data_IF_460016496450
#
_entry.id   IF_460016496450
#
_cell.length_a   1.000
_cell.length_b   1.000
_cell.length_c   1.000
_cell.angle_alpha   90.00
_cell.angle_beta   90.00
_cell.angle_gamma   90.00
#
_symmetry.space_group_name_H-M   'P 1'
#
loop_
_entity.id
_entity.type
_entity.pdbx_description
1 polymer ?
#
# COMPACT_ATOMS: atom_id res chain seq x y z
N UNK A 1 -10.88 -18.69 15.84
CA UNK A 1 -9.67 -19.08 16.12
C UNK A 1 -8.58 -19.14 15.51
N UNK A 2 -8.68 -19.21 14.26
CA UNK A 2 -7.50 -18.69 13.27
C UNK A 2 -6.61 -17.55 13.19
N UNK A 3 -7.41 -16.42 13.14
CA UNK A 3 -7.25 -14.71 13.38
C UNK A 3 -6.36 -14.79 14.48
N UNK A 4 -6.81 -15.32 15.90
CA UNK A 4 -6.18 -15.08 17.13
C UNK A 4 -4.79 -15.84 17.44
N UNK A 5 -4.62 -17.15 16.33
CA UNK A 5 -2.98 -17.96 16.43
C UNK A 5 -2.69 -17.64 15.24
N UNK A 6 -2.84 -17.15 14.59
CA UNK A 6 -1.90 -17.18 12.93
C UNK A 6 -0.68 -16.02 13.33
N UNK A 7 0.67 -16.14 12.52
CA UNK A 7 1.73 -15.46 12.87
C UNK A 7 1.27 -14.37 12.41
N UNK A 8 0.87 -13.93 11.32
CA UNK A 8 0.52 -12.85 10.21
C UNK A 8 -0.63 -12.72 9.43
N UNK A 9 -1.28 -11.70 8.89
CA UNK A 9 -1.90 -12.15 7.96
C UNK A 9 -2.01 -11.62 6.60
N UNK A 10 -2.08 -12.00 5.74
CA UNK A 10 -1.79 -11.98 4.10
C UNK A 10 -2.83 -12.36 3.50
N UNK A 11 -3.34 -10.96 2.43
CA UNK A 11 -4.87 -10.47 2.06
C UNK A 11 -5.00 -8.81 1.58
N UNK A 12 -6.26 -8.73 0.81
CA UNK A 12 -6.47 -8.00 0.58
C UNK A 12 -7.06 -7.19 1.78
N UNK A 13 -7.82 -5.91 1.53
CA UNK A 13 -8.58 -5.02 2.35
C UNK A 13 -10.45 -5.61 2.08
N UNK A 14 -10.46 -6.52 3.31
CA UNK A 14 -11.19 -7.35 3.67
C UNK A 14 -11.98 -7.20 4.52
N UNK A 15 -13.20 -7.71 5.05
CA UNK A 15 -14.03 -7.84 6.25
C UNK A 15 -12.60 -9.13 7.06
N UNK A 16 -12.36 -9.98 6.81
CA UNK A 16 -11.36 -10.83 7.24
C UNK A 16 -10.18 -10.20 7.96
N UNK A 17 -9.71 -8.88 7.56
CA UNK A 17 -8.50 -8.17 7.90
C UNK A 17 -8.97 -7.89 9.63
N UNK A 18 -10.08 -7.64 9.61
CA UNK A 18 -10.38 -6.68 10.74
C UNK A 18 -10.47 -8.05 12.11
N UNK A 19 -10.54 -9.23 11.72
CA UNK A 19 -10.21 -10.15 12.32
C UNK A 19 -8.66 -10.25 13.38
N UNK A 20 -7.36 -9.95 12.21
CA UNK A 20 -6.67 -9.99 12.69
C UNK A 20 -6.27 -8.25 13.31
N UNK A 21 -6.91 -7.51 13.16
CA UNK A 21 -6.90 -6.27 13.70
C UNK A 21 -7.09 -6.08 15.18
N UNK A 22 -8.43 -7.18 15.15
CA UNK A 22 -8.58 -7.04 16.57
C UNK A 22 -7.66 -7.96 17.92
N UNK A 23 -7.14 -9.12 16.99
CA UNK A 23 -6.19 -10.15 17.44
C UNK A 23 -4.43 -9.20 17.93
N UNK A 24 -4.33 -7.99 17.55
CA UNK A 24 -2.86 -7.34 17.04
C UNK A 24 -2.24 -8.64 16.42
N UNK A 25 -2.53 -8.67 15.29
CA UNK A 25 -1.67 -9.85 14.43
C UNK A 25 -1.02 -9.07 13.15
N UNK A 26 0.39 -8.98 12.89
CA UNK A 26 0.96 -8.54 12.04
C UNK A 26 0.25 -8.80 10.63
N UNK A 27 0.29 -7.82 9.62
CA UNK A 27 -0.75 -7.68 8.67
C UNK A 27 0.42 -7.27 7.04
N UNK A 28 0.11 -8.40 6.03
CA UNK A 28 1.07 -8.36 4.78
C UNK A 28 -0.47 -7.43 4.15
N UNK A 29 -0.64 -6.86 3.39
CA UNK A 29 -1.64 -6.01 2.79
C UNK A 29 -1.47 -6.23 1.55
N UNK A 30 -2.21 -6.89 0.67
CA UNK A 30 -2.01 -7.43 -0.97
C UNK A 30 -2.96 -6.44 -1.63
N UNK A 31 -2.96 -6.23 -3.16
CA UNK A 31 -3.67 -5.76 -3.83
C UNK A 31 -4.12 -4.21 -3.40
N UNK A 32 -3.62 -3.13 -3.18
CA UNK A 32 -4.10 -2.32 -2.19
C UNK A 32 -4.76 -1.01 -3.24
N UNK A 33 -6.07 -1.26 -2.82
CA UNK A 33 -6.58 -0.61 -4.09
C UNK A 33 -6.61 1.28 -4.61
N UNK A 34 -6.20 1.87 -3.71
CA UNK A 34 -5.61 2.91 -4.00
C UNK A 34 -4.36 3.33 -3.01
N UNK A 35 -3.40 4.23 -2.91
CA UNK A 35 -2.15 4.64 -2.72
C UNK A 35 -3.03 5.59 -1.47
N UNK A 36 -3.74 6.70 -1.85
CA UNK A 36 -3.54 7.89 -0.77
C UNK A 36 -4.85 7.34 0.49
N UNK A 37 -5.88 6.21 0.41
CA UNK A 37 -6.60 6.06 1.27
C UNK A 37 -6.48 5.37 2.43
N UNK A 38 -4.82 4.73 2.18
CA UNK A 38 -4.19 4.01 2.90
C UNK A 38 -3.33 4.73 3.69
N UNK A 39 -3.01 5.88 3.94
CA UNK A 39 -2.49 6.67 4.30
C UNK A 39 -3.06 7.85 5.02
N UNK A 40 -4.22 7.90 4.57
CA UNK A 40 -5.22 8.93 5.31
C UNK A 40 -5.54 8.84 7.09
N UNK A 41 -4.72 7.66 7.63
CA UNK A 41 -5.40 7.07 8.74
C UNK A 41 -6.94 6.44 9.32
N UNK A 42 -7.33 5.64 7.90
CA UNK A 42 -8.71 5.20 7.80
C UNK A 42 -8.46 3.51 8.24
N UNK A 43 -7.31 3.32 8.13
CA UNK A 43 -6.61 1.46 8.22
C UNK A 43 -5.75 1.82 10.10
N UNK A 44 -6.15 0.92 11.04
CA UNK A 44 -5.58 0.95 12.05
C UNK A 44 -4.16 -0.38 11.73
N UNK A 45 -3.26 0.38 10.28
CA UNK A 45 -1.82 -0.33 10.43
C UNK A 45 -0.78 0.18 11.63
N UNK A 46 0.00 -0.96 11.86
CA UNK A 46 1.21 -0.72 12.87
C UNK A 46 2.05 -0.40 11.46
N UNK A 47 2.62 0.78 11.32
CA UNK A 47 3.49 1.35 10.52
C UNK A 47 5.23 0.19 10.76
N UNK A 48 5.48 -0.45 12.38
CA UNK A 48 6.54 -0.92 12.51
C UNK A 48 6.23 -2.39 12.17
N UNK A 49 5.26 -3.24 12.47
CA UNK A 49 5.13 -3.86 12.02
C UNK A 49 4.81 -4.67 10.42
N UNK A 50 3.79 -4.07 10.05
CA UNK A 50 2.97 -4.29 9.03
C UNK A 50 3.47 -3.65 7.82
N UNK A 51 3.27 -4.95 6.58
CA UNK A 51 3.74 -4.43 5.50
C UNK A 51 2.71 -4.20 4.18
N UNK A 52 2.98 -3.82 3.18
CA UNK A 52 1.73 -3.75 1.60
C UNK A 52 2.48 -3.47 0.38
N UNK A 53 2.01 -4.17 -0.59
CA UNK A 53 2.00 -3.68 -2.08
C UNK A 53 0.38 -3.31 -2.60
N UNK A 54 0.78 -2.46 -3.42
CA UNK A 54 -0.37 -1.76 -4.32
C UNK A 54 -0.87 -2.36 -5.16
N UNK A 55 -1.40 -2.16 -5.71
CA UNK A 55 -1.93 -2.20 -7.39
C UNK A 55 -0.66 -2.09 -8.28
N UNK A 56 -0.78 -2.16 -9.45
CA UNK A 56 -0.30 -1.73 -10.75
C UNK A 56 -1.24 -1.20 -11.28
N UNK A 57 -0.77 0.30 -11.72
CA UNK A 57 -2.02 0.96 -12.64
C UNK A 57 -1.62 1.09 -14.23
N UNK A 58 -2.35 0.64 -14.95
CA UNK A 58 -2.26 0.37 -16.40
C UNK A 58 -2.97 1.80 -17.25
N UNK A 59 -2.07 2.65 -17.72
CA UNK A 59 -3.18 3.75 -18.97
C UNK A 59 -3.70 2.79 -20.32
N UNK A 60 -4.38 3.03 -20.69
CA UNK A 60 -4.97 2.25 -21.61
C UNK A 60 -4.73 3.41 -22.75
N UNK A 61 -4.77 4.57 -22.56
CA UNK A 61 -4.18 5.43 -23.43
C UNK A 61 -3.19 5.48 -23.93
N UNK A 62 -2.02 5.67 -23.11
CA UNK A 62 -0.48 5.97 -23.12
C UNK A 62 0.01 4.39 -23.23
N UNK A 63 -1.01 3.36 -23.08
CA UNK A 63 -0.02 1.59 -23.23
C UNK A 63 1.01 1.25 -22.31
N UNK A 64 1.05 2.01 -21.01
CA UNK A 64 1.84 1.51 -19.75
C UNK A 64 1.48 1.31 -19.24
N UNK A 65 2.07 1.09 -17.76
CA UNK A 65 2.12 1.54 -16.36
C UNK A 65 2.44 3.09 -15.86
N UNK A 66 1.78 3.45 -15.12
CA UNK A 66 1.72 4.68 -14.38
C UNK A 66 3.01 4.50 -13.41
N UNK A 67 3.29 5.63 -13.37
CA UNK A 67 4.56 5.91 -11.97
C UNK A 67 3.88 6.34 -10.85
N UNK A 68 3.72 6.26 -10.00
CA UNK A 68 3.98 6.78 -8.50
C UNK A 68 2.72 8.16 -8.34
N UNK A 69 3.61 9.21 -8.62
CA UNK A 69 3.51 10.54 -8.89
C UNK A 69 2.25 10.86 -9.97
N UNK A 70 1.79 9.93 -11.43
CA UNK A 70 0.70 9.97 -11.93
C UNK A 70 -0.52 9.13 -11.43
N UNK A 71 -0.26 8.47 -10.70
CA UNK A 71 -1.31 7.66 -9.99
C UNK A 71 -1.51 8.54 -9.05
N UNK A 72 -1.01 9.67 -7.77
CA UNK A 72 -1.35 10.53 -6.98
C UNK A 72 -2.14 11.42 -7.76
N UNK A 73 -1.17 12.03 -8.22
CA UNK A 73 -2.22 12.99 -9.48
C UNK A 73 -3.15 12.52 -9.84
N UNK A 74 -3.61 11.72 -10.20
CA UNK A 74 -5.13 10.83 -10.81
C UNK A 74 -5.88 10.62 -9.04
N UNK A 75 -5.55 9.87 -8.38
CA UNK A 75 -5.86 10.33 -7.14
C UNK A 75 -6.94 11.24 -6.60
N UNK A 76 -6.12 12.60 -6.63
CA UNK A 76 -6.30 13.81 -5.88
C UNK A 76 -6.90 13.94 -4.76
N UNK A 77 -5.84 13.92 -3.60
CA UNK A 77 -6.53 14.39 -2.56
C UNK A 77 -7.24 15.49 -1.85
N UNK A 78 -7.46 16.22 -2.70
CA UNK A 78 -7.93 17.67 -3.12
C UNK A 78 -10.05 17.74 -1.87
N UNK A 79 -9.12 17.85 -0.57
CA UNK A 79 -10.10 18.46 0.20
C UNK A 79 -11.64 17.54 0.36
N UNK A 80 -12.32 17.06 0.06
CA UNK A 80 -13.42 16.78 -0.35
C UNK A 80 -14.61 15.43 -0.09
N UNK A 81 -13.47 14.86 0.25
CA UNK A 81 -14.34 13.43 0.94
C UNK A 81 -14.27 13.00 2.31
N UNK A 82 -15.81 12.50 2.53
CA UNK A 82 -15.40 11.76 3.62
C UNK A 82 -14.79 10.65 3.61
N UNK A 83 -13.98 10.10 4.47
CA UNK A 83 -13.13 8.69 4.51
C UNK A 83 -13.51 7.21 4.09
N UNK A 84 -15.40 7.39 4.05
CA UNK A 84 -15.74 6.13 3.52
C UNK A 84 -16.04 6.21 2.37
N UNK A 85 -16.06 7.43 1.68
CA UNK A 85 -16.78 7.56 -0.70
C UNK A 85 -14.97 7.92 -0.95
N UNK A 86 -14.01 8.04 0.04
CA UNK A 86 -12.43 8.18 -1.26
C UNK A 86 -12.12 7.10 -2.40
N UNK A 87 -12.42 5.75 -1.77
CA UNK A 87 -12.35 4.65 -2.84
C UNK A 87 -13.58 4.59 -3.74
N UNK A 88 -15.03 4.85 -3.82
CA UNK A 88 -15.41 4.99 -5.04
C UNK A 88 -15.55 6.33 -6.00
N UNK A 89 -14.87 7.12 -5.25
CA UNK A 89 -14.29 8.36 -5.98
C UNK A 89 -13.22 8.11 -6.93
N UNK A 90 -12.33 7.33 -6.08
CA UNK A 90 -10.69 7.22 -6.75
C UNK A 90 -10.65 6.11 -7.90
N UNK A 91 -11.79 5.23 -7.78
CA UNK A 91 -12.47 4.10 -8.52
C UNK A 91 -12.98 4.65 -9.96
N UNK A 92 -13.96 6.32 -10.08
CA UNK A 92 -14.24 6.78 -10.82
C UNK A 92 -13.22 6.90 -11.74
N UNK A 93 -12.29 7.73 -10.78
CA UNK A 93 -11.20 8.45 -11.83
C UNK A 93 -10.64 7.88 -12.73
N UNK A 94 -10.10 6.42 -11.69
CA UNK A 94 -9.79 5.56 -12.87
C UNK A 94 -10.26 5.20 -13.94
N UNK A 95 -11.65 4.89 -13.99
CA UNK A 95 -12.51 4.44 -15.27
C UNK A 95 -12.39 5.96 -16.10
N UNK A 96 -12.60 6.76 -15.36
CA UNK A 96 -12.61 7.99 -16.40
C UNK A 96 -11.44 8.30 -17.24
N UNK A 97 -10.43 8.04 -16.78
CA UNK A 97 -8.77 8.11 -17.34
C UNK A 97 -8.64 7.18 -17.80
N UNK A 98 -9.70 6.02 -18.28
CA UNK A 98 -8.75 4.48 -18.67
C UNK A 98 -7.90 3.77 -18.19
N UNK A 99 -8.13 4.26 -17.16
CA UNK A 99 -7.11 3.23 -16.05
C UNK A 99 -7.66 2.08 -15.99
N UNK A 100 -6.63 1.05 -15.89
CA UNK A 100 -6.95 -0.18 -15.04
C UNK A 100 -6.01 -0.74 -13.39
N UNK A 101 -6.56 -1.14 -12.78
CA UNK A 101 -5.88 -1.71 -11.96
C UNK A 101 -5.63 -3.22 -12.03
N UNK A 102 -3.82 -3.34 -11.86
CA UNK A 102 -3.58 -4.59 -12.16
C UNK A 102 -3.04 -5.34 -10.85
N UNK A 103 -3.64 -6.46 -10.13
CA UNK A 103 -3.64 -6.98 -9.66
C UNK A 103 -2.02 -7.69 -9.39
N UNK A 104 -1.87 -7.80 -7.93
CA UNK A 104 -0.15 -8.42 -7.55
C UNK A 104 -0.28 -9.76 -8.02
N UNK A 105 1.25 -10.12 -8.66
CA UNK A 105 1.61 -11.22 -9.00
C UNK A 105 1.65 -11.95 -7.68
N UNK A 106 1.68 -13.50 -8.32
CA UNK A 106 1.88 -14.96 -7.42
C UNK A 106 3.29 -14.42 -6.79
N UNK A 107 4.45 -14.07 -7.44
CA UNK A 107 5.76 -13.69 -6.70
C UNK A 107 5.71 -12.50 -6.25
N UNK A 108 5.21 -11.58 -6.40
CA UNK A 108 4.76 -10.36 -5.78
C UNK A 108 4.32 -10.45 -4.59
N UNK A 109 3.37 -11.24 -4.35
CA UNK A 109 2.60 -11.78 -3.22
C UNK A 109 3.63 -12.53 -2.30
N UNK A 110 4.47 -13.44 -2.50
CA UNK A 110 5.14 -14.61 -2.24
C UNK A 110 6.41 -13.91 -1.89
N UNK A 111 7.18 -12.89 -2.42
CA UNK A 111 8.02 -12.12 -1.81
C UNK A 111 7.47 -10.98 -0.66
N UNK A 112 6.74 -10.44 -0.74
CA UNK A 112 6.37 -9.42 0.42
C UNK A 112 5.90 -10.70 1.94
N UNK A 113 5.32 -11.66 1.60
CA UNK A 113 4.80 -12.61 2.52
C UNK A 113 6.54 -13.38 3.70
N UNK A 114 7.31 -13.71 2.30
CA UNK A 114 8.47 -13.99 2.80
C UNK A 114 9.44 -12.65 3.79
N UNK A 115 9.49 -11.27 3.11
CA UNK A 115 9.93 -9.96 3.98
C UNK A 115 9.45 -9.76 5.42
N UNK A 116 7.91 -10.21 5.12
CA UNK A 116 7.46 -10.49 6.56
C UNK A 116 7.69 -11.09 7.37
N UNK A 117 8.03 -12.77 7.28
CA UNK A 117 8.45 -13.63 7.68
C UNK A 117 9.65 -13.76 8.48
N UNK A 118 10.52 -12.71 7.53
CA UNK A 118 12.10 -12.43 8.11
C UNK A 118 11.74 -11.29 8.80
N UNK A 119 11.28 -10.56 8.82
CA UNK A 119 10.64 -9.35 9.82
C UNK A 119 10.80 -10.24 11.44
N UNK A 120 9.28 -10.81 11.26
CA UNK A 120 9.38 -11.45 12.21
C UNK A 120 10.08 -12.58 13.01
N UNK A 121 11.31 -12.97 12.59
CA UNK A 121 12.16 -13.71 13.21
C UNK A 121 13.61 -12.55 13.55
N UNK A 122 13.52 -11.38 13.09
CA UNK A 122 14.77 -10.80 13.14
C UNK A 122 15.35 -10.51 12.42
N UNK A 123 15.24 -11.31 11.09
CA UNK A 123 16.43 -11.76 10.07
C UNK A 123 16.61 -11.29 8.29
N UNK A 124 15.01 -9.88 8.71
CA UNK A 124 15.19 -9.09 7.62
C UNK A 124 16.41 -8.07 7.54
N UNK A 125 16.98 -7.92 6.30
CA UNK A 125 18.20 -7.32 5.77
C UNK A 125 17.80 -6.91 4.78
N UNK A 126 18.36 -5.15 4.59
CA UNK A 126 17.68 -4.15 3.94
C UNK A 126 18.51 -3.27 3.57
N UNK A 127 19.35 -3.55 2.05
CA UNK A 127 20.28 -2.80 1.63
C UNK A 127 20.05 -1.24 1.35
N UNK A 128 21.12 -0.50 1.36
CA UNK A 128 20.61 0.83 1.22
C UNK A 128 20.06 1.20 0.49
N UNK A 129 19.99 0.85 -0.84
CA UNK A 129 19.03 0.52 -1.87
C UNK A 129 17.77 0.76 -1.45
N UNK A 130 17.55 -0.83 -0.68
CA UNK A 130 16.24 -0.60 -0.30
C UNK A 130 15.86 0.52 0.53
N UNK A 131 16.16 0.99 1.15
CA UNK A 131 16.09 1.99 2.47
C UNK A 131 16.08 3.38 1.34
N UNK A 132 16.52 3.73 0.36
CA UNK A 132 16.64 4.80 -0.39
C UNK A 132 15.31 4.88 -1.48
N UNK A 133 15.11 3.57 -1.68
CA UNK A 133 13.36 3.54 -2.44
C UNK A 133 12.23 3.40 -1.64
N UNK A 134 12.49 2.98 -0.45
CA UNK A 134 11.52 3.44 0.86
C UNK A 134 11.35 4.82 0.96
N UNK A 135 12.54 5.41 1.30
CA UNK A 135 12.49 7.05 1.73
C UNK A 135 12.30 8.05 0.04
N UNK A 136 12.25 7.20 -0.79
CA UNK A 136 12.00 7.88 -2.01
C UNK A 136 10.41 8.26 -1.97
N UNK A 137 9.80 6.92 -1.95
CA UNK A 137 8.45 6.27 -1.96
C UNK A 137 7.53 7.43 -0.68
N UNK A 138 8.74 7.21 0.25
CA UNK A 138 7.59 8.34 1.19
C UNK A 138 7.83 9.81 0.92
N UNK A 139 8.85 10.12 0.50
CA UNK A 139 9.07 11.72 -0.17
C UNK A 139 7.73 12.13 -0.97
N UNK A 140 7.29 10.80 -1.55
CA UNK A 140 6.88 11.51 -2.73
C UNK A 140 5.36 11.07 -2.36
N UNK A 141 4.64 10.45 -1.35
CA UNK A 141 3.77 10.99 -0.44
C UNK A 141 3.52 11.63 -0.15
N UNK A 142 4.70 12.37 0.62
CA UNK A 142 4.48 13.65 1.39
C UNK A 142 4.26 14.87 0.56
N UNK A 143 4.80 14.82 -0.39
CA UNK A 143 4.79 15.73 -1.19
C UNK A 143 3.36 15.81 -1.78
N UNK A 144 2.70 14.70 -2.09
CA UNK A 144 0.98 15.22 -2.33
C UNK A 144 0.41 15.13 -1.37
N UNK A 145 0.67 14.37 -0.09
CA UNK A 145 -0.26 14.55 1.18
C UNK A 145 -0.43 15.81 2.15
N UNK A 146 0.23 17.16 1.21
CA UNK A 146 0.88 18.24 1.66
C UNK A 146 -0.47 18.65 3.29
N UNK A 147 -1.40 17.88 3.51
CA UNK A 147 -2.71 18.97 3.72
C UNK A 147 -3.20 17.95 5.58
N UNK A 148 -2.41 17.06 5.90
CA UNK A 148 -2.67 16.58 7.42
C UNK A 148 -1.21 16.34 8.28
N UNK A 149 -0.34 17.07 8.27
CA UNK A 149 1.03 16.63 9.84
C UNK A 149 0.60 16.04 10.30
N UNK A 150 -1.44 15.40 11.05
CA UNK A 150 -1.11 14.64 12.18
C UNK A 150 -1.67 13.28 11.56
N UNK A 151 -1.86 12.98 10.23
CA UNK A 151 -1.68 11.64 9.85
C UNK A 151 -0.22 10.87 9.79
N UNK A 152 -0.40 10.24 10.81
CA UNK A 152 1.26 9.81 10.86
C UNK A 152 1.21 8.29 10.07
N UNK A 153 0.92 7.74 9.09
CA UNK A 153 0.72 6.67 8.35
C UNK A 153 1.50 6.39 7.24
N UNK A 154 2.46 7.59 6.98
CA UNK A 154 3.34 7.85 5.70
C UNK A 154 4.70 6.80 6.30
N UNK A 155 4.77 5.91 6.94
CA UNK A 155 5.73 5.41 7.41
C UNK A 155 5.33 3.70 7.15
N UNK A 156 4.27 3.48 6.66
CA UNK A 156 4.13 1.91 5.98
C UNK A 156 5.12 1.37 5.40
N UNK A 157 5.71 0.79 5.27
CA UNK A 157 6.72 -0.29 4.58
C UNK A 157 6.50 -0.81 3.52
N UNK A 158 6.72 -0.74 2.33
CA UNK A 158 6.21 -1.26 1.21
C UNK A 158 7.37 -2.33 0.91
N UNK A 159 6.56 -3.57 0.31
CA UNK A 159 7.70 -4.14 -0.01
C UNK A 159 8.67 -3.94 -0.64
N UNK A 160 10.20 -4.63 -0.22
CA UNK A 160 11.29 -4.44 -1.05
C UNK A 160 11.33 -4.67 -2.17
N UNK A 161 10.97 -5.97 -2.30
CA UNK A 161 10.97 -6.40 -3.46
C UNK A 161 10.24 -5.92 -5.05
N UNK A 162 9.53 -5.12 -4.24
CA UNK A 162 7.87 -4.36 -5.36
C UNK A 162 8.20 -3.55 -5.09
N UNK A 163 9.03 -2.53 -4.18
CA UNK A 163 9.43 -1.26 -4.88
C UNK A 163 10.28 -1.53 -5.98
N UNK A 164 11.47 -2.13 -5.81
CA UNK A 164 13.03 -2.30 -6.61
C UNK A 164 12.42 -2.51 -7.94
N UNK A 165 11.37 -2.84 -7.99
CA UNK A 165 10.46 -3.42 -9.25
C UNK A 165 9.72 -2.51 -9.87
N UNK A 166 8.59 -1.76 -9.10
CA UNK A 166 8.12 -0.34 -9.47
C UNK A 166 8.07 0.12 -9.01
N UNK A 167 9.01 1.19 -8.31
CA UNK A 167 9.41 2.44 -7.57
C UNK A 167 10.25 2.97 -8.93
N UNK A 168 9.58 4.00 -9.76
CA UNK A 168 10.00 4.32 -11.03
C UNK A 168 10.37 5.77 -11.17
#
# INVERSE_FOLDING_TARGET
>A
YLAKHCKFYVGDHSGAMFFTVYWDRPMVMVNLPNITGYYDGTFPFDRRRDLGIYHKFWSKRENRLLNLSEILAIEDCSHELPIYSGNINVMMKYHENDIVPIANTEDEILAVTHEMEERLQGTAIYSEEDQLLQEKFQAILRAYLKVRPEVLFYDVRIGRDFLRQNLW
#
